data_IF_817056140074
#
_entry.id   IF_817056140074
#
_cell.length_a   1.000
_cell.length_b   1.000
_cell.length_c   1.000
_cell.angle_alpha   90.00
_cell.angle_beta   90.00
_cell.angle_gamma   90.00
#
_symmetry.space_group_name_H-M   'P 1'
#
loop_
_entity.id
_entity.type
_entity.pdbx_description
1 polymer ?
#
# COMPACT_ATOMS: atom_id res chain seq x y z
N UNK A 1 32.72 0.20 14.41
CA UNK A 1 31.59 0.44 14.66
C UNK A 1 31.08 -0.18 13.12
N UNK A 2 30.01 -0.86 13.37
CA UNK A 2 29.30 -1.36 12.70
C UNK A 2 28.36 -0.46 12.24
N UNK A 3 27.96 0.28 10.84
CA UNK A 3 26.90 0.93 10.97
C UNK A 3 25.30 0.11 11.15
N UNK A 4 24.17 1.12 11.47
CA UNK A 4 22.58 0.49 11.58
C UNK A 4 22.61 0.53 10.05
N UNK A 5 22.49 -0.52 9.72
CA UNK A 5 21.88 -0.98 8.23
C UNK A 5 20.52 -0.80 8.45
N UNK A 6 19.89 0.83 8.42
CA UNK A 6 18.63 0.47 8.32
C UNK A 6 17.72 -0.40 6.65
N UNK A 7 17.68 -1.38 7.39
CA UNK A 7 16.94 -2.09 6.22
C UNK A 7 15.96 -1.76 5.90
N UNK A 8 15.69 -1.34 4.96
CA UNK A 8 14.25 -0.61 4.37
C UNK A 8 13.69 -1.81 4.15
N UNK A 9 12.34 -2.20 4.58
CA UNK A 9 11.65 -3.84 4.63
C UNK A 9 11.61 -3.29 2.82
N UNK A 10 12.03 -4.60 1.87
CA UNK A 10 11.17 -4.43 0.82
C UNK A 10 9.64 -4.56 0.90
N UNK A 11 9.23 -3.65 0.29
CA UNK A 11 7.64 -3.35 0.02
C UNK A 11 7.54 -3.31 -1.67
N UNK A 12 6.53 -4.38 -1.87
CA UNK A 12 6.41 -4.54 -3.23
C UNK A 12 4.56 -4.68 -3.22
N UNK A 13 3.92 -3.84 -4.26
CA UNK A 13 2.20 -3.83 -4.37
C UNK A 13 2.65 -5.10 -5.50
N UNK A 14 1.76 -6.16 -4.85
CA UNK A 14 1.45 -7.42 -5.53
C UNK A 14 0.37 -7.29 -6.46
N UNK A 15 -1.30 -7.15 -5.60
CA UNK A 15 -2.20 -6.63 -6.37
C UNK A 15 -3.59 -6.25 -5.94
N UNK A 16 -4.51 -5.25 -6.64
CA UNK A 16 -5.75 -4.94 -6.07
C UNK A 16 -6.79 -6.36 -5.65
N UNK A 17 -7.33 -6.28 -5.08
CA UNK A 17 -8.41 -7.51 -5.01
C UNK A 17 -9.87 -6.32 -4.88
N UNK A 18 -11.26 -7.30 -5.02
CA UNK A 18 -12.41 -6.91 -4.86
C UNK A 18 -12.85 -8.03 -4.12
N UNK A 19 -12.67 -7.21 -2.64
CA UNK A 19 -13.59 -8.30 -1.37
C UNK A 19 -15.00 -7.52 -0.84
N UNK A 20 -15.95 -9.07 -1.01
CA UNK A 20 -17.51 -8.27 -1.02
C UNK A 20 -17.31 -7.87 0.67
N UNK A 21 -18.30 -6.64 0.61
CA UNK A 21 -18.80 -6.17 1.85
C UNK A 21 -17.22 -4.78 2.58
N UNK A 22 -15.76 -5.42 1.86
CA UNK A 22 -14.93 -4.49 2.05
C UNK A 22 -14.30 -3.90 1.18
N UNK A 23 -14.50 -3.94 -0.12
CA UNK A 23 -14.31 -2.77 -1.29
C UNK A 23 -12.78 -3.70 -2.13
N UNK A 24 -12.71 -2.47 -2.30
CA UNK A 24 -11.10 -2.84 -2.94
C UNK A 24 -9.65 -2.65 -2.00
N UNK A 25 -9.13 -3.99 -1.93
CA UNK A 25 -8.25 -3.80 -1.39
C UNK A 25 -6.57 -3.97 -1.98
N UNK A 26 -5.56 -3.38 -1.83
CA UNK A 26 -4.47 -3.86 -2.09
C UNK A 26 -3.38 -4.42 -1.50
N UNK A 27 -2.89 -5.86 -1.88
CA UNK A 27 -2.01 -6.30 -1.21
C UNK A 27 -0.89 -5.99 -1.77
N UNK A 28 0.22 -5.63 -0.45
CA UNK A 28 1.54 -5.37 -0.52
C UNK A 28 2.16 -6.14 0.36
N UNK A 29 3.16 -7.29 -0.33
CA UNK A 29 4.39 -7.77 0.26
C UNK A 29 5.54 -6.55 0.82
N UNK A 30 5.84 -7.41 2.30
CA UNK A 30 6.75 -6.50 3.46
C UNK A 30 7.37 -7.57 3.88
N UNK A 31 9.10 -7.13 3.69
CA UNK A 31 9.60 -8.71 3.25
C UNK A 31 9.03 -9.95 3.14
N UNK A 32 8.56 -10.86 3.80
CA UNK A 32 8.15 -12.20 3.63
C UNK A 32 6.53 -12.34 3.81
N UNK A 33 5.98 -11.66 4.07
CA UNK A 33 4.75 -11.32 4.75
C UNK A 33 3.55 -10.50 3.83
N UNK A 34 2.65 -10.98 3.64
CA UNK A 34 1.31 -10.36 2.75
C UNK A 34 0.64 -9.53 3.81
N UNK A 35 0.23 -8.40 3.14
CA UNK A 35 -0.67 -7.72 3.83
C UNK A 35 -1.25 -6.58 3.16
N UNK A 36 -2.67 -6.78 3.72
CA UNK A 36 -4.08 -5.91 2.43
C UNK A 36 -4.41 -4.84 3.17
N UNK A 37 -4.53 -3.73 2.41
CA UNK A 37 -4.32 -2.30 3.16
C UNK A 37 -5.90 -2.12 2.33
N UNK A 38 -6.67 -1.24 2.66
CA UNK A 38 -8.16 -0.37 2.18
C UNK A 38 -7.26 0.48 1.85
N UNK A 39 -7.92 1.35 1.39
CA UNK A 39 -8.01 2.75 0.85
C UNK A 39 -7.77 4.18 2.05
N UNK A 40 -8.45 3.54 3.26
CA UNK A 40 -8.04 4.82 4.12
C UNK A 40 -6.61 3.90 4.59
N UNK A 41 -6.57 2.71 5.17
CA UNK A 41 -5.23 2.00 5.42
C UNK A 41 -3.48 2.37 5.09
N UNK A 42 -4.06 2.35 3.20
CA UNK A 42 -2.62 3.11 2.53
C UNK A 42 -2.67 4.60 2.92
N UNK A 43 -3.89 5.35 3.08
CA UNK A 43 -3.86 6.64 3.27
C UNK A 43 -2.97 6.87 4.16
N UNK A 44 -3.18 6.20 5.16
CA UNK A 44 -2.83 6.50 7.01
C UNK A 44 -1.21 5.64 6.87
N UNK A 45 -1.27 5.01 6.08
CA UNK A 45 0.24 4.55 6.49
C UNK A 45 1.44 5.66 5.43
N UNK A 46 1.24 5.70 4.19
CA UNK A 46 1.86 6.79 3.36
C UNK A 46 1.63 8.34 4.42
N UNK A 47 1.04 8.72 4.99
CA UNK A 47 1.24 9.54 6.04
C UNK A 47 2.15 9.44 6.89
N UNK A 48 2.45 8.45 7.70
CA UNK A 48 3.19 7.52 8.51
C UNK A 48 4.53 7.51 8.03
N UNK A 49 4.61 7.06 6.80
CA UNK A 49 6.14 7.23 5.79
C UNK A 49 6.63 8.39 5.82
N UNK A 50 5.55 9.40 5.29
CA UNK A 50 6.29 10.50 5.16
C UNK A 50 6.72 11.33 5.98
N UNK A 51 6.31 10.98 7.09
CA UNK A 51 6.50 11.70 8.58
C UNK A 51 7.69 11.39 8.82
N UNK A 52 8.15 10.34 8.38
CA UNK A 52 9.37 9.61 8.95
C UNK A 52 10.24 9.33 8.29
N UNK A 53 10.03 10.69 7.22
CA UNK A 53 11.20 10.43 6.06
C UNK A 53 11.35 9.01 5.07
N UNK A 54 10.48 8.72 5.26
CA UNK A 54 10.24 7.08 4.33
C UNK A 54 9.78 6.79 3.51
N UNK A 55 10.27 5.87 2.33
CA UNK A 55 9.68 6.16 1.37
C UNK A 55 8.43 5.62 1.20
N UNK A 56 7.14 6.06 0.22
CA UNK A 56 5.58 5.76 0.31
C UNK A 56 5.29 5.58 -1.24
N UNK A 57 6.16 5.46 -2.04
CA UNK A 57 6.26 5.62 -3.34
C UNK A 57 5.36 3.85 -3.78
N UNK A 58 5.42 3.03 -3.18
CA UNK A 58 4.51 1.57 -2.82
C UNK A 58 3.35 1.63 -2.85
N UNK A 59 2.89 2.29 -2.11
CA UNK A 59 1.51 2.42 -0.82
C UNK A 59 0.96 3.56 -2.03
N UNK A 60 1.55 4.39 -2.62
CA UNK A 60 0.91 5.28 -3.56
C UNK A 60 0.62 5.01 -4.67
N UNK A 61 1.55 4.11 -4.95
CA UNK A 61 0.77 3.46 -6.17
C UNK A 61 0.07 2.49 -6.08
N UNK A 62 -0.02 1.80 -4.83
CA UNK A 62 -1.48 0.80 -4.34
C UNK A 62 -2.39 1.98 -4.44
N UNK A 63 -2.79 2.65 -3.88
CA UNK A 63 -3.88 3.61 -3.76
C UNK A 63 -4.36 4.40 -5.15
N UNK A 64 -3.53 4.39 -5.51
CA UNK A 64 -4.05 5.02 -7.01
C UNK A 64 -4.22 4.18 -7.87
N UNK A 65 -3.99 2.69 -7.79
CA UNK A 65 -4.50 1.77 -8.40
C UNK A 65 -5.75 1.18 -7.54
N UNK A 66 -6.13 1.29 -6.55
CA UNK A 66 -7.13 1.17 -5.82
C UNK A 66 -8.27 2.18 -6.41
N UNK A 67 -7.71 3.77 -6.21
CA UNK A 67 -8.78 4.11 -6.92
C UNK A 67 -9.14 4.41 -8.62
N UNK A 68 -8.16 3.93 -9.22
CA UNK A 68 -8.75 3.79 -10.67
C UNK A 68 -9.61 2.46 -10.86
N UNK A 69 -9.46 1.36 -10.16
CA UNK A 69 -10.63 0.41 -10.18
C UNK A 69 -11.98 1.03 -9.48
N UNK A 70 -11.96 1.46 -8.39
CA UNK A 70 -13.16 2.27 -7.55
C UNK A 70 -14.02 3.20 -8.93
N UNK A 71 -13.27 4.03 -9.11
CA UNK A 71 -13.88 4.84 -10.46
C UNK A 71 -14.17 4.08 -11.41
N UNK A 72 -13.51 3.23 -11.83
CA UNK A 72 -14.04 2.43 -13.13
C UNK A 72 -15.06 1.65 -13.16
N UNK A 73 -15.80 1.09 -11.85
CA UNK A 73 -16.82 -0.06 -11.01
C UNK A 73 -18.07 1.21 -10.66
N UNK A 74 -17.59 2.22 -10.61
CA UNK A 74 -18.89 3.98 -10.51
C UNK A 74 -19.42 3.77 -11.34
N UNK A 75 -18.83 3.80 -12.72
CA UNK A 75 -19.32 4.61 -14.33
C UNK A 75 -20.44 3.50 -14.83
N UNK A 76 -20.90 2.92 -14.22
CA UNK A 76 -22.01 1.76 -14.67
C UNK A 76 -23.19 1.67 -14.26
#
# INVERSE_FOLDING_TARGET
>A
MPHDINIEKEVAFVEVINLPGEGFVAELRIDNASYMFDRQGLQHRIVQKIQRGLDASVEETALARINNYSSAFEEQ
#
